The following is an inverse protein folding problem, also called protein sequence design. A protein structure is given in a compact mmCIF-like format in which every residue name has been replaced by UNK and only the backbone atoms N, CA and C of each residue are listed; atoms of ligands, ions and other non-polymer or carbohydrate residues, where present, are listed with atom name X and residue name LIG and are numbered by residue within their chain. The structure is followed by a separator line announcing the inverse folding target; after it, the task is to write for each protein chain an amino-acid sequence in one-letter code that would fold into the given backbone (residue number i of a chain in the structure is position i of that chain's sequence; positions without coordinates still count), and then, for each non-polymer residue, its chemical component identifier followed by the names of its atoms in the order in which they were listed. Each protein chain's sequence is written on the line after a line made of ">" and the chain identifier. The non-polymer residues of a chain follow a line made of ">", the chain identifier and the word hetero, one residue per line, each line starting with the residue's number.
data_IF_120648625140
#
_entry.id   IF_120648625140
#
_cell.length_a   1.000
_cell.length_b   1.000
_cell.length_c   1.000
_cell.angle_alpha   90.00
_cell.angle_beta   90.00
_cell.angle_gamma   90.00
#
_symmetry.space_group_name_H-M   'P 1'
#
loop_
_entity.id
_entity.type
_entity.pdbx_description
1 polymer ?
#
# COMPACT_ATOMS: atom_id res chain seq x y z
N UNK A 1 13.25 22.62 26.55
CA UNK A 1 11.69 21.50 26.22
C UNK A 1 11.39 21.81 25.01
N UNK A 2 11.97 21.05 23.86
CA UNK A 2 11.56 21.02 22.61
C UNK A 2 9.88 20.61 22.43
N UNK A 3 9.09 21.58 22.23
CA UNK A 3 7.86 21.04 21.61
C UNK A 3 7.67 20.82 20.65
N UNK A 4 7.40 20.09 19.56
CA UNK A 4 7.80 19.12 18.58
C UNK A 4 5.51 19.76 18.19
N UNK A 5 5.23 20.64 17.50
CA UNK A 5 4.42 20.99 16.95
C UNK A 5 3.69 20.15 15.67
N UNK A 6 3.32 19.17 15.97
CA UNK A 6 2.28 18.49 14.85
C UNK A 6 1.34 19.25 14.13
N UNK A 7 2.10 19.81 12.97
CA UNK A 7 0.82 20.70 12.35
C UNK A 7 0.59 19.85 11.27
N UNK A 8 -1.21 19.51 11.54
CA UNK A 8 -1.93 18.44 10.30
C UNK A 8 -2.19 19.17 9.40
N UNK A 9 -1.47 18.59 7.69
CA UNK A 9 -2.01 19.48 6.91
C UNK A 9 -2.91 19.10 6.17
N UNK A 10 -4.17 19.94 6.09
CA UNK A 10 -5.16 19.36 5.56
C UNK A 10 -5.05 19.25 3.91
N UNK A 11 -4.97 18.34 4.05
CA UNK A 11 -4.90 17.64 2.29
C UNK A 11 -6.22 17.44 1.81
N UNK A 12 -6.49 18.23 0.41
CA UNK A 12 -7.89 18.21 0.03
C UNK A 12 -9.07 17.34 0.25
N UNK A 13 -10.12 17.44 0.46
CA UNK A 13 -11.54 16.97 0.34
C UNK A 13 -11.35 16.12 -1.63
N UNK A 14 -11.20 15.50 -2.20
CA UNK A 14 -11.57 14.64 -3.12
C UNK A 14 -12.91 13.76 -2.47
N UNK A 15 -14.07 14.39 -3.25
CA UNK A 15 -14.99 13.59 -2.59
C UNK A 15 -15.13 11.76 -3.43
N UNK A 16 -14.70 11.12 -2.89
CA UNK A 16 -14.39 9.68 -3.31
C UNK A 16 -15.03 9.16 -2.45
N UNK A 17 -16.85 9.30 -3.03
CA UNK A 17 -17.81 9.43 -3.07
C UNK A 17 -18.05 7.85 -1.74
N UNK A 18 -18.74 8.01 -0.93
CA UNK A 18 -18.79 6.68 -0.12
C UNK A 18 -19.80 5.93 -0.67
N UNK A 19 -20.27 5.43 -1.92
CA UNK A 19 -20.76 4.70 -2.78
C UNK A 19 -19.68 3.65 -3.42
N UNK A 20 -18.65 4.07 -3.50
CA UNK A 20 -17.40 3.12 -4.40
C UNK A 20 -16.95 2.23 -3.30
N UNK A 21 -17.45 2.50 -1.93
CA UNK A 21 -16.80 1.52 -1.25
C UNK A 21 -17.78 0.33 -0.89
N UNK A 22 -18.76 0.16 -1.15
CA UNK A 22 -20.22 -0.44 -0.74
C UNK A 22 -19.82 -1.89 -2.23
N UNK A 23 -18.87 -1.49 -3.37
CA UNK A 23 -18.18 -2.94 -4.18
C UNK A 23 -16.95 -2.52 -4.06
N UNK A 24 -15.81 -3.40 -3.44
CA UNK A 24 -14.89 -2.52 -3.58
C UNK A 24 -13.91 -2.71 -5.31
N UNK A 25 -14.32 -2.38 -5.88
CA UNK A 25 -13.45 -1.54 -7.33
C UNK A 25 -13.09 -0.49 -7.17
N UNK A 26 -11.79 -0.67 -7.02
CA UNK A 26 -10.94 0.35 -7.12
C UNK A 26 -10.77 0.41 -8.38
N UNK A 27 -10.07 2.18 -9.38
CA UNK A 27 -10.10 2.40 -10.72
C UNK A 27 -8.59 1.10 -10.64
N UNK A 28 -8.22 0.71 -11.62
CA UNK A 28 -6.90 0.13 -12.01
C UNK A 28 -6.20 1.62 -12.26
N UNK A 29 -4.63 1.20 -11.28
CA UNK A 29 -3.77 1.83 -11.42
C UNK A 29 -2.90 1.51 -12.23
N UNK A 30 -2.90 1.12 -13.82
CA UNK A 30 -1.72 0.46 -14.82
C UNK A 30 -0.34 0.70 -14.66
N UNK A 31 -0.20 2.04 -13.58
CA UNK A 31 1.27 2.07 -13.30
C UNK A 31 2.08 1.88 -12.06
N UNK A 32 1.26 1.36 -11.38
CA UNK A 32 1.24 0.69 -10.19
C UNK A 32 0.53 -0.38 -10.07
N UNK A 33 -0.03 -1.06 -10.50
CA UNK A 33 -0.55 -2.25 -10.92
C UNK A 33 0.59 -3.41 -11.13
N UNK A 34 1.13 -4.53 -10.28
CA UNK A 34 1.50 -5.77 -10.39
C UNK A 34 0.53 -6.92 -10.78
N UNK A 35 1.01 -7.84 -11.40
CA UNK A 35 0.08 -8.69 -11.46
C UNK A 35 1.16 -9.71 -10.29
N UNK A 36 -0.24 -10.39 -9.43
CA UNK A 36 -0.29 -11.20 -8.24
C UNK A 36 0.65 -12.20 -8.80
N UNK A 37 0.94 -12.97 -10.09
CA UNK A 37 1.24 -14.17 -10.56
C UNK A 37 2.24 -13.74 -10.36
N UNK A 38 3.01 -12.57 -10.16
CA UNK A 38 4.84 -12.12 -10.19
C UNK A 38 5.05 -11.95 -8.56
N UNK A 39 3.97 -12.40 -7.91
CA UNK A 39 4.22 -12.16 -6.65
C UNK A 39 4.18 -13.60 -5.06
N UNK A 40 5.40 -13.92 -5.03
CA UNK A 40 5.42 -14.98 -4.01
C UNK A 40 5.55 -14.39 -2.64
N UNK A 41 4.48 -14.81 -1.61
CA UNK A 41 4.14 -14.79 -0.31
C UNK A 41 5.10 -15.67 0.35
N UNK A 42 5.99 -15.16 1.38
CA UNK A 42 6.64 -15.74 1.85
C UNK A 42 6.03 -15.71 3.68
N UNK A 43 6.81 -15.80 4.65
CA UNK A 43 7.03 -15.47 5.91
C UNK A 43 6.08 -14.01 6.23
N UNK A 44 5.35 -14.70 7.20
CA UNK A 44 4.85 -12.92 8.02
C UNK A 44 6.60 -12.20 8.74
N UNK A 45 6.48 -10.74 7.93
CA UNK A 45 7.69 -9.75 8.96
C UNK A 45 7.45 -9.43 10.26
N UNK A 46 5.77 -8.68 10.33
CA UNK A 46 5.13 -8.64 11.14
C UNK A 46 3.57 -8.03 11.25
N UNK A 47 3.10 -7.98 12.58
CA UNK A 47 1.54 -7.38 12.29
C UNK A 47 1.18 -6.28 13.24
N UNK A 48 0.61 -5.25 13.35
CA UNK A 48 0.21 -4.31 13.78
C UNK A 48 -1.64 -3.96 13.49
N UNK A 49 -1.39 -2.66 14.22
CA UNK A 49 -3.09 -1.57 13.92
C UNK A 49 -3.41 -1.63 12.62
N UNK A 50 -2.41 -1.54 11.73
CA UNK A 50 -2.52 -1.07 10.73
C UNK A 50 -2.52 -2.43 9.39
N UNK A 51 -3.04 -3.35 9.75
CA UNK A 51 -2.79 -4.98 8.67
C UNK A 51 -1.40 -5.51 9.03
N UNK A 52 -1.07 -6.48 8.09
CA UNK A 52 -0.13 -7.18 8.17
C UNK A 52 1.21 -7.21 7.23
N UNK A 53 2.44 -7.19 7.38
CA UNK A 53 3.91 -7.12 6.42
C UNK A 53 3.57 -8.69 6.20
N UNK A 54 4.01 -9.10 5.16
CA UNK A 54 4.59 -10.51 4.81
C UNK A 54 5.86 -9.95 3.87
N UNK A 55 7.05 -10.77 4.11
CA UNK A 55 7.96 -10.86 3.18
C UNK A 55 7.59 -11.85 1.60
N UNK A 56 7.62 -11.07 0.77
CA UNK A 56 7.50 -11.70 -0.49
C UNK A 56 8.62 -11.73 -1.09
N UNK A 57 9.17 -12.60 -2.50
CA UNK A 57 9.98 -12.15 -3.74
C UNK A 57 9.18 -11.74 -4.97
N UNK A 58 9.62 -10.71 -5.65
CA UNK A 58 8.84 -10.79 -6.98
C UNK A 58 10.27 -10.40 -8.25
N UNK A 59 9.89 -10.08 -9.36
CA UNK A 59 10.90 -10.16 -10.51
C UNK A 59 10.81 -8.44 -10.61
N UNK A 60 12.23 -8.11 -10.65
CA UNK A 60 12.80 -6.81 -11.10
C UNK A 60 12.08 -6.00 -12.15
N UNK A 61 11.61 -4.84 -11.90
CA UNK A 61 11.23 -4.04 -12.95
C UNK A 61 12.03 -3.87 -14.05
N UNK A 62 13.03 -3.95 -13.84
CA UNK A 62 14.58 -3.62 -14.73
C UNK A 62 15.30 -4.35 -15.21
N UNK A 63 15.44 -5.71 -14.06
CA UNK A 63 16.02 -6.54 -14.53
C UNK A 63 15.94 -8.25 -14.42
N UNK A 64 14.89 -8.04 -14.74
CA UNK A 64 14.12 -9.86 -14.33
C UNK A 64 14.61 -10.55 -13.35
N UNK A 65 15.29 -9.94 -12.33
CA UNK A 65 16.03 -10.43 -11.39
C UNK A 65 14.99 -10.86 -9.45
N UNK A 66 15.24 -11.88 -9.66
CA UNK A 66 14.24 -12.23 -8.32
C UNK A 66 14.74 -11.74 -7.15
N UNK A 67 13.69 -10.33 -6.36
CA UNK A 67 14.22 -9.53 -5.25
C UNK A 67 12.99 -9.57 -4.09
N UNK A 68 13.64 -9.70 -2.62
CA UNK A 68 12.97 -9.82 -1.51
C UNK A 68 12.18 -8.15 -1.56
N UNK A 69 10.54 -8.48 -1.32
CA UNK A 69 9.67 -7.26 -1.09
C UNK A 69 9.42 -7.27 0.49
N UNK A 70 8.64 -5.99 0.47
CA UNK A 70 7.59 -6.26 2.13
C UNK A 70 6.43 -5.76 1.39
N UNK A 71 5.07 -6.75 1.56
CA UNK A 71 3.94 -7.28 0.90
C UNK A 71 3.06 -6.36 2.41
N UNK A 72 2.57 -5.34 2.20
CA UNK A 72 1.22 -5.07 3.31
C UNK A 72 -0.03 -5.46 2.85
N UNK A 73 -0.77 -6.36 3.60
CA UNK A 73 -2.41 -6.70 3.41
C UNK A 73 -2.85 -6.73 4.64
N UNK A 74 -3.95 -6.64 4.38
CA UNK A 74 -5.25 -6.60 5.46
C UNK A 74 -5.52 -7.93 6.39
N UNK A 75 -5.38 -8.24 7.36
CA UNK A 75 -5.62 -8.99 8.27
C UNK A 75 -6.53 -10.03 7.66
N UNK A 76 -7.21 -11.35 8.15
CA UNK A 76 -8.44 -11.70 7.88
C UNK A 76 -9.43 -11.52 8.66
N UNK A 77 -9.26 -10.75 9.74
CA UNK A 77 -10.73 -10.18 10.44
C UNK A 77 -10.50 -8.54 10.51
N UNK A 78 -10.12 -8.19 9.22
CA UNK A 78 -10.35 -6.60 9.10
C UNK A 78 -12.13 -6.10 8.92
N UNK A 79 -11.89 -4.61 9.24
CA UNK A 79 -13.11 -3.81 8.91
C UNK A 79 -12.81 -3.06 7.54
N UNK A 80 -14.22 -2.32 7.20
CA UNK A 80 -13.81 -1.66 6.26
C UNK A 80 -12.88 -0.54 6.46
N UNK A 81 -12.72 0.07 7.62
CA UNK A 81 -11.70 1.00 7.94
C UNK A 81 -10.65 0.72 7.52
N UNK A 82 -10.20 -0.40 8.05
CA UNK A 82 -9.13 -0.40 7.96
C UNK A 82 -8.58 -0.64 5.98
N UNK A 83 -9.43 -0.93 5.53
CA UNK A 83 -9.49 -1.10 3.93
C UNK A 83 -9.12 0.46 3.55
N UNK A 84 -10.21 1.26 3.93
CA UNK A 84 -9.89 2.92 3.90
C UNK A 84 -8.30 3.44 4.50
N UNK A 85 -8.05 3.18 5.03
CA UNK A 85 -6.65 3.14 5.97
C UNK A 85 -5.57 3.04 4.88
N UNK A 86 -5.41 1.21 4.67
CA UNK A 86 -4.68 0.40 3.57
C UNK A 86 -4.79 1.82 2.40
N UNK A 87 -5.40 1.74 1.62
CA UNK A 87 -6.03 2.68 0.68
C UNK A 87 -5.38 4.37 0.52
N UNK A 88 -5.25 4.78 1.52
CA UNK A 88 -5.26 6.25 1.91
C UNK A 88 -3.68 6.02 2.34
N UNK A 89 -3.38 4.81 2.92
CA UNK A 89 -2.01 4.70 2.71
C UNK A 89 -0.90 4.42 1.12
N UNK A 90 -1.39 3.79 0.39
CA UNK A 90 -0.89 3.65 -1.24
C UNK A 90 -1.21 4.95 -1.57
N UNK A 91 -1.76 5.70 -1.77
CA UNK A 91 -2.32 7.09 -2.37
C UNK A 91 -1.58 7.97 -1.59
N UNK A 92 -1.11 7.97 -0.50
CA UNK A 92 -0.05 8.63 -0.17
C UNK A 92 1.70 8.42 -0.05
N UNK A 93 1.52 7.51 -0.59
CA UNK A 93 3.00 6.33 -1.28
C UNK A 93 3.31 6.92 -2.50
N UNK A 94 2.10 6.73 -3.34
CA UNK A 94 2.13 7.38 -4.63
C UNK A 94 3.21 8.80 -4.54
N UNK A 95 2.60 9.51 -3.83
CA UNK A 95 2.81 11.01 -4.23
C UNK A 95 3.91 11.13 -3.36
N UNK A 96 4.52 10.62 -2.50
CA UNK A 96 5.85 10.59 -1.77
C UNK A 96 7.19 10.46 -2.98
N UNK A 97 6.96 8.85 -3.99
CA UNK A 97 7.33 9.07 -4.93
C UNK A 97 8.84 7.99 -4.50
N UNK A 98 9.93 8.73 -5.38
CA UNK A 98 11.32 7.79 -5.15
C UNK A 98 12.16 8.48 -3.98
N UNK A 99 12.75 7.97 -3.06
CA UNK A 99 13.81 8.81 -2.04
C UNK A 99 14.75 7.74 -1.10
N UNK A 100 16.38 7.87 -1.53
CA UNK A 100 16.79 7.15 -0.91
C UNK A 100 16.86 6.63 0.63
N UNK A 101 16.17 7.86 1.50
CA UNK A 101 16.51 7.11 2.83
C UNK A 101 14.35 7.31 2.92
N UNK A 102 13.65 6.94 1.96
CA UNK A 102 12.15 7.02 2.30
C UNK A 102 12.02 5.73 1.54
N UNK A 103 11.56 4.23 2.08
CA UNK A 103 10.96 3.07 2.00
C UNK A 103 9.68 3.78 0.39
N UNK A 104 10.52 3.36 -0.32
CA UNK A 104 9.39 3.90 -1.91
C UNK A 104 8.49 2.85 -2.31
N UNK A 105 6.96 2.79 -2.80
CA UNK A 105 6.63 1.97 -3.43
C UNK A 105 6.98 1.67 -4.52
N UNK A 106 6.47 -0.19 -4.81
CA UNK A 106 6.88 -0.66 -5.72
C UNK A 106 5.65 -0.95 -6.49
N UNK A 107 4.63 -1.19 -5.93
CA UNK A 107 2.97 -1.05 -7.03
C UNK A 107 2.49 -1.94 -5.63
N UNK A 108 1.03 -2.20 -6.31
CA UNK A 108 0.23 -3.07 -5.85
C UNK A 108 -0.66 -4.01 -6.37
N UNK A 109 -1.69 -4.68 -6.14
CA UNK A 109 -2.02 -5.55 -6.58
C UNK A 109 -3.66 -5.29 -6.07
N UNK A 110 -3.97 -4.44 -7.14
CA UNK A 110 -5.36 -3.98 -6.61
C UNK A 110 -6.89 -4.83 -7.36
N UNK A 111 -6.01 -5.91 -8.29
CA UNK A 111 -6.91 -6.52 -8.79
C UNK A 111 -6.98 -8.20 -8.44
N UNK A 112 -7.69 -9.16 -8.55
CA UNK A 112 -7.86 -10.68 -8.59
C UNK A 112 -6.60 -10.90 -9.66
#
# INVERSE_FOLDING_TARGET
>A
KVSIQKQRIKMVQNSYDSALFLEYEFPVDLEWEIKRDRLILGKKLGEGAFGQIMLAETIGPEDENIFPVAVKMLKDNHSDDDVKDLVSELEIMKMIGRHPNVISLLGCCSNE
#
